data_IF_341757862718
#
_entry.id   IF_341757862718
#
_cell.length_a   1.000
_cell.length_b   1.000
_cell.length_c   1.000
_cell.angle_alpha   90.00
_cell.angle_beta   90.00
_cell.angle_gamma   90.00
#
_symmetry.space_group_name_H-M   'P 1'
#
loop_
_entity.id
_entity.type
_entity.pdbx_description
1 polymer ?
#
# COMPACT_ATOMS: atom_id res chain seq x y z
N UNK A 1 -19.25 8.80 6.91
CA UNK A 1 -18.81 8.32 5.84
C UNK A 1 -17.93 8.85 5.07
N UNK A 2 -16.99 8.88 4.35
CA UNK A 2 -16.01 9.72 3.10
C UNK A 2 -17.14 8.88 1.60
N UNK A 3 -18.12 10.30 1.41
CA UNK A 3 -19.08 9.67 0.43
C UNK A 3 -18.14 9.53 -1.07
N UNK A 4 -17.29 9.80 -1.21
CA UNK A 4 -16.03 10.10 -2.18
C UNK A 4 -14.73 9.09 -1.77
N UNK A 5 -14.04 8.55 -2.47
CA UNK A 5 -12.45 8.25 -2.49
C UNK A 5 -12.34 7.99 -3.56
N UNK A 6 -10.40 8.36 -3.79
CA UNK A 6 -9.91 8.50 -4.94
C UNK A 6 -9.90 7.06 -5.24
N UNK A 7 -10.14 6.40 -6.28
CA UNK A 7 -9.53 4.71 -6.63
C UNK A 7 -8.55 4.47 -6.50
N UNK A 8 -7.83 5.26 -6.78
CA UNK A 8 -6.00 4.95 -6.69
C UNK A 8 -5.35 4.86 -5.34
N UNK A 9 -6.46 5.37 -4.27
CA UNK A 9 -5.97 5.42 -2.94
C UNK A 9 -6.66 3.57 -2.25
N UNK A 10 -7.58 3.38 -2.83
CA UNK A 10 -8.07 2.05 -2.97
C UNK A 10 -7.24 0.58 -2.82
N UNK A 11 -6.50 0.43 -2.19
CA UNK A 11 -5.73 -0.84 -1.91
C UNK A 11 -6.45 -2.26 -2.13
N UNK A 12 -7.34 -2.27 -1.60
CA UNK A 12 -8.20 -3.64 -1.61
C UNK A 12 -8.46 -4.05 -2.59
N UNK A 13 -8.09 -5.40 -2.66
CA UNK A 13 -7.81 -6.27 -4.00
C UNK A 13 -8.95 -6.44 -4.42
N UNK A 14 -9.21 -6.09 -6.03
CA UNK A 14 -10.84 -6.69 -6.63
C UNK A 14 -11.15 -7.91 -6.37
N UNK A 15 -12.67 -7.81 -5.76
CA UNK A 15 -13.22 -9.05 -5.72
C UNK A 15 -13.18 -10.08 -4.49
N UNK A 16 -11.67 -9.12 -3.12
CA UNK A 16 -11.44 -9.87 -2.29
C UNK A 16 -12.34 -8.74 -0.98
N UNK A 17 -11.77 -9.01 -0.14
CA UNK A 17 -12.60 -8.67 1.42
C UNK A 17 -11.53 -7.41 1.49
N UNK A 18 -11.83 -6.47 2.65
CA UNK A 18 -11.25 -5.10 2.80
C UNK A 18 -9.79 -5.31 3.62
N UNK A 19 -9.63 -6.44 4.09
CA UNK A 19 -8.48 -6.65 4.71
C UNK A 19 -7.17 -7.12 4.08
N UNK A 20 -7.47 -7.49 2.53
CA UNK A 20 -6.82 -8.13 1.69
C UNK A 20 -6.47 -6.70 0.99
N UNK A 21 -4.66 -6.30 1.18
CA UNK A 21 -4.20 -5.48 0.25
C UNK A 21 -3.29 -5.76 -0.31
N UNK A 22 -2.99 -4.72 -1.67
CA UNK A 22 -2.34 -4.91 -3.25
C UNK A 22 -1.42 -4.04 -3.28
N UNK A 23 -0.50 -3.81 -2.66
CA UNK A 23 0.45 -2.93 -3.20
C UNK A 23 0.48 -2.49 -4.70
N UNK A 24 0.94 -1.92 -4.95
CA UNK A 24 1.94 -1.54 -6.83
C UNK A 24 2.89 -2.08 -6.84
N UNK A 25 3.41 -3.55 -8.02
CA UNK A 25 4.41 -4.02 -7.78
C UNK A 25 5.58 -3.52 -8.42
N UNK A 26 5.35 -2.19 -9.17
CA UNK A 26 6.44 -1.49 -9.42
C UNK A 26 7.25 -0.64 -8.64
N UNK A 27 6.17 -0.20 -7.56
CA UNK A 27 7.22 0.08 -5.89
C UNK A 27 7.86 -0.58 -5.07
N UNK A 28 7.42 -1.92 -4.99
CA UNK A 28 6.86 -2.85 -3.62
C UNK A 28 7.38 -4.17 -3.93
N UNK A 29 8.02 -4.82 -5.32
CA UNK A 29 7.96 -5.39 -5.48
C UNK A 29 9.75 -5.91 -5.30
N UNK A 30 10.17 -7.03 -4.86
CA UNK A 30 11.34 -7.37 -4.33
C UNK A 30 12.47 -6.62 -3.71
N UNK A 31 11.81 -5.96 -2.27
CA UNK A 31 12.70 -4.95 -1.70
C UNK A 31 12.04 -4.99 0.35
N UNK A 32 12.82 -4.81 0.64
CA UNK A 32 12.68 -4.28 1.96
C UNK A 32 11.64 -3.48 2.49
N UNK A 33 10.30 -3.62 2.75
CA UNK A 33 9.45 -2.79 2.46
C UNK A 33 9.01 -2.07 3.98
N UNK A 34 9.28 -2.89 4.92
CA UNK A 34 8.56 -2.63 6.15
C UNK A 34 9.38 -2.68 7.81
N UNK A 35 8.89 -1.23 8.44
CA UNK A 35 10.17 -1.17 9.33
C UNK A 35 9.17 -1.34 10.92
N UNK A 36 8.01 -2.15 10.81
CA UNK A 36 7.09 -2.67 11.92
C UNK A 36 7.06 -4.44 11.54
N UNK A 37 6.26 -4.63 12.42
CA UNK A 37 6.08 -6.93 12.77
C UNK A 37 5.28 -6.84 11.49
N UNK A 38 4.94 -6.29 10.45
CA UNK A 38 3.82 -6.46 9.28
C UNK A 38 5.01 -7.47 8.14
N UNK A 39 4.09 -8.18 7.88
CA UNK A 39 5.17 -9.39 7.29
C UNK A 39 4.27 -9.47 5.67
N UNK A 40 4.66 -9.71 4.17
CA UNK A 40 3.85 -9.97 3.39
C UNK A 40 3.26 -10.85 3.62
N UNK A 41 2.10 -11.45 2.98
CA UNK A 41 1.15 -12.42 2.43
C UNK A 41 1.71 -13.20 1.67
N UNK A 42 2.27 -12.25 0.34
CA UNK A 42 2.70 -13.11 -1.15
C UNK A 42 3.42 -11.70 -1.38
N UNK A 43 4.60 -12.15 -0.94
CA UNK A 43 6.01 -11.25 -1.98
C UNK A 43 6.21 -10.97 -3.05
N UNK A 44 5.61 -11.94 -4.03
CA UNK A 44 5.68 -11.69 -5.12
C UNK A 44 4.70 -11.18 -6.28
N UNK A 45 3.21 -10.83 -5.21
CA UNK A 45 2.06 -10.37 -5.65
C UNK A 45 2.41 -9.24 -5.28
N UNK A 46 3.14 -8.78 -3.98
CA UNK A 46 2.93 -7.41 -2.99
C UNK A 46 1.24 -7.53 -1.95
N UNK A 47 1.39 -8.80 -1.58
CA UNK A 47 -0.21 -8.73 -1.04
C UNK A 47 0.15 -8.63 0.50
N UNK A 48 -0.90 -7.69 1.08
CA UNK A 48 -0.58 -7.44 2.37
C UNK A 48 -1.97 -8.46 2.80
N UNK A 49 -1.99 -8.78 4.00
CA UNK A 49 -3.36 -8.56 4.73
C UNK A 49 -3.46 -8.15 6.40
N UNK A 50 -4.27 -7.41 6.40
CA UNK A 50 -4.29 -6.82 7.63
C UNK A 50 -5.84 -7.54 8.80
N UNK A 51 -4.94 -8.23 9.84
CA UNK A 51 -5.10 -9.09 10.88
C UNK A 51 -6.08 -7.74 11.79
N UNK A 52 -6.70 -7.26 11.95
CA UNK A 52 -7.02 -6.65 13.13
C UNK A 52 -7.45 -4.99 12.55
N UNK A 53 -8.45 -4.26 13.50
CA UNK A 53 -8.78 -2.75 13.38
C UNK A 53 -7.75 -1.88 13.57
N UNK A 54 -7.21 -0.90 12.87
CA UNK A 54 -6.67 -0.01 13.62
C UNK A 54 -5.15 0.35 13.13
N UNK A 55 -4.87 -1.25 12.35
CA UNK A 55 -3.23 -1.30 11.47
C UNK A 55 -2.98 -0.60 10.89
N UNK A 56 -1.43 -0.30 11.53
CA UNK A 56 -0.80 0.94 10.74
C UNK A 56 0.37 0.30 9.99
N UNK A 57 1.34 0.89 8.52
CA UNK A 57 2.31 0.27 8.05
C UNK A 57 2.80 1.05 8.11
N UNK A 58 4.95 0.92 8.65
CA UNK A 58 5.07 1.81 8.68
C UNK A 58 6.30 1.30 7.20
N UNK A 59 6.47 2.31 6.42
CA UNK A 59 7.50 2.11 5.22
C UNK A 59 9.23 2.37 5.42
N UNK A 60 9.68 1.43 4.74
CA UNK A 60 11.21 1.63 4.73
C UNK A 60 11.55 2.35 3.45
N UNK A 61 11.60 4.01 3.59
CA UNK A 61 11.82 4.70 2.54
C UNK A 61 13.36 4.82 2.06
N UNK A 62 14.42 4.42 3.14
CA UNK A 62 15.89 4.54 3.41
C UNK A 62 16.03 3.08 2.50
N UNK A 63 15.46 2.12 2.38
CA UNK A 63 15.81 0.57 1.69
C UNK A 63 15.48 0.70 0.33
N UNK A 64 14.20 1.06 1.03
CA UNK A 64 13.25 1.26 -0.50
C UNK A 64 12.66 2.47 -1.03
N UNK A 65 13.57 3.15 -2.01
CA UNK A 65 13.57 5.15 -2.11
C UNK A 65 12.03 4.84 -3.30
N UNK A 66 11.88 4.02 -3.83
CA UNK A 66 11.09 3.61 -4.78
C UNK A 66 9.10 4.14 -3.89
N UNK A 67 9.36 3.52 -2.40
CA UNK A 67 7.95 4.36 -1.71
C UNK A 67 7.77 5.79 -1.43
N UNK A 68 8.82 6.62 -1.50
CA UNK A 68 9.00 7.82 -1.65
C UNK A 68 8.46 8.48 -3.45
N UNK A 69 8.57 7.92 -4.24
CA UNK A 69 8.20 8.40 -5.84
C UNK A 69 6.73 7.94 -5.44
N UNK A 70 6.23 6.56 -4.91
CA UNK A 70 4.56 6.08 -4.96
C UNK A 70 3.98 7.20 -4.31
N UNK A 71 4.31 7.39 -2.83
CA UNK A 71 3.85 8.93 -1.93
C UNK A 71 3.67 9.95 -2.96
N UNK A 72 4.60 10.48 -3.30
CA UNK A 72 4.47 11.97 -3.65
C UNK A 72 3.70 11.82 -5.05
N UNK A 73 3.12 10.35 -5.99
CA UNK A 73 2.46 9.90 -6.72
C UNK A 73 1.15 9.93 -6.65
N UNK A 74 1.12 9.33 -5.84
CA UNK A 74 -0.55 9.65 -4.36
C UNK A 74 -0.87 10.77 -4.42
N UNK A 75 -0.06 11.58 -4.03
CA UNK A 75 -0.29 13.14 -3.43
C UNK A 75 -0.73 14.30 -4.83
N UNK A 76 -0.20 13.88 -5.52
CA UNK A 76 -0.11 15.01 -6.79
C UNK A 76 -0.89 14.88 -7.59
N UNK A 77 -1.76 13.12 -7.82
CA UNK A 77 -3.24 12.74 -8.54
C UNK A 77 -4.18 13.13 -7.67
N UNK A 78 -4.05 13.03 -6.58
CA UNK A 78 -5.07 14.00 -5.66
C UNK A 78 -5.19 15.35 -5.47
N UNK A 79 -4.44 16.20 -6.18
CA UNK A 79 -4.70 17.53 -6.52
C UNK A 79 -5.62 17.80 -7.79
N UNK A 80 -5.33 16.58 -8.60
CA UNK A 80 -5.63 17.29 -10.04
C UNK A 80 -7.31 16.70 -10.04
N UNK A 81 -8.08 16.13 -9.15
CA UNK A 81 -9.41 16.04 -8.64
C UNK A 81 -10.13 17.28 -8.57
#
# INVERSE_FOLDING_TARGET
MFTKSNKQLILTEKGKSRSNWKLPKRYFQNTKNFLNRVRWKDPINCRLQCKGQGQEYILNAQDNPLIKDWALNLIKRCESD
#
